data_IF_203817107535
#
_entry.id   IF_203817107535
#
_cell.length_a   1.000
_cell.length_b   1.000
_cell.length_c   1.000
_cell.angle_alpha   90.00
_cell.angle_beta   90.00
_cell.angle_gamma   90.00
#
_symmetry.space_group_name_H-M   'P 1'
#
loop_
_entity.id
_entity.type
_entity.pdbx_description
1 polymer ?
#
# COMPACT_ATOMS: atom_id res chain seq x y z
N UNK A 1 -3.67 19.23 26.86
CA UNK A 1 -2.75 19.38 26.16
C UNK A 1 -3.21 18.91 25.22
N UNK A 2 -3.67 19.39 24.12
CA UNK A 2 -4.05 18.43 22.97
C UNK A 2 -2.91 18.83 21.70
N UNK A 3 -1.78 18.05 22.04
CA UNK A 3 -0.42 17.86 20.82
C UNK A 3 -0.92 17.50 19.55
N UNK A 4 -1.99 18.88 18.36
CA UNK A 4 -2.12 18.51 17.35
C UNK A 4 -1.13 17.66 16.63
N UNK A 5 -0.63 16.40 16.14
CA UNK A 5 -0.18 15.66 15.56
C UNK A 5 -0.31 16.44 14.05
N UNK A 6 1.12 16.84 13.58
CA UNK A 6 0.91 17.52 12.52
C UNK A 6 1.07 16.51 11.29
N UNK A 7 -0.06 16.71 10.58
CA UNK A 7 -0.89 15.59 9.34
C UNK A 7 -0.21 15.88 8.08
N UNK A 8 1.22 14.71 8.52
CA UNK A 8 2.09 14.78 7.37
C UNK A 8 1.12 14.30 6.05
N UNK A 9 0.82 14.45 5.28
CA UNK A 9 0.37 13.60 3.94
C UNK A 9 0.95 12.75 3.16
N UNK A 10 0.90 12.00 3.42
CA UNK A 10 2.05 10.17 3.20
C UNK A 10 1.87 9.87 1.65
N UNK A 11 1.06 10.56 1.11
CA UNK A 11 1.09 10.66 -0.65
C UNK A 11 0.59 12.15 -1.01
N UNK A 12 0.95 12.77 -1.94
CA UNK A 12 0.94 14.15 -2.57
C UNK A 12 0.76 13.77 -4.05
N UNK A 13 -0.09 14.25 -5.11
CA UNK A 13 -0.30 14.02 -6.42
C UNK A 13 0.70 14.86 -7.39
N UNK A 14 2.31 14.04 -7.64
CA UNK A 14 2.91 14.50 -8.21
C UNK A 14 2.87 15.61 -9.06
N UNK A 15 1.82 15.40 -10.19
CA UNK A 15 1.73 16.18 -11.62
C UNK A 15 0.00 16.46 -11.36
N UNK A 16 0.32 17.86 -11.61
CA UNK A 16 -1.06 18.59 -11.92
C UNK A 16 -1.55 18.14 -13.15
N UNK A 17 -3.05 18.52 -14.08
CA UNK A 17 -3.69 18.71 -15.11
C UNK A 17 -2.89 20.15 -15.46
N UNK A 18 -2.44 20.37 -16.56
CA UNK A 18 -1.56 21.13 -17.04
C UNK A 18 -0.43 21.29 -16.94
N UNK A 19 0.20 19.98 -16.14
CA UNK A 19 1.38 20.37 -15.95
C UNK A 19 2.65 19.99 -16.86
N UNK A 20 2.60 20.63 -17.70
CA UNK A 20 3.01 20.28 -19.05
C UNK A 20 4.46 20.73 -19.18
N UNK A 21 5.43 21.31 -18.17
CA UNK A 21 6.52 22.19 -18.47
C UNK A 21 7.37 21.16 -17.79
N UNK A 22 8.72 21.13 -18.04
CA UNK A 22 9.75 20.38 -17.42
C UNK A 22 10.12 20.84 -16.26
N UNK A 23 10.30 19.79 -14.96
CA UNK A 23 10.65 20.20 -13.52
C UNK A 23 12.07 21.10 -13.82
N UNK A 24 12.20 21.72 -12.38
CA UNK A 24 13.43 22.52 -12.69
C UNK A 24 14.55 20.83 -11.71
N UNK A 25 16.18 21.46 -12.93
CA UNK A 25 16.81 20.18 -12.58
C UNK A 25 17.19 19.96 -11.18
N UNK A 26 17.16 20.62 -9.86
CA UNK A 26 17.45 20.71 -8.93
C UNK A 26 16.40 19.43 -8.22
N UNK A 27 15.08 19.50 -8.95
CA UNK A 27 14.19 18.34 -8.43
C UNK A 27 14.82 16.95 -9.27
N UNK A 28 15.70 17.14 -9.60
CA UNK A 28 15.93 15.60 -10.58
C UNK A 28 17.08 15.01 -10.08
N UNK A 29 16.48 14.66 -8.68
CA UNK A 29 17.05 13.69 -7.45
C UNK A 29 17.78 12.37 -8.17
N UNK A 30 17.45 12.08 -9.29
CA UNK A 30 18.58 10.62 -9.99
C UNK A 30 18.69 11.32 -11.52
N UNK A 31 20.10 11.51 -11.31
CA UNK A 31 20.87 11.24 -12.43
C UNK A 31 21.40 9.83 -12.96
N UNK A 32 21.07 8.96 -13.93
CA UNK A 32 21.41 8.24 -14.56
C UNK A 32 21.50 6.79 -13.37
N UNK A 33 20.88 7.06 -12.41
CA UNK A 33 20.66 6.07 -11.27
C UNK A 33 21.54 6.31 -10.48
N UNK A 34 22.25 7.48 -10.16
CA UNK A 34 22.91 8.20 -8.87
C UNK A 34 22.27 9.26 -8.06
N UNK A 35 21.23 9.08 -6.95
CA UNK A 35 21.06 9.78 -6.46
C UNK A 35 21.53 10.43 -4.87
N UNK A 36 21.98 11.77 -4.73
CA UNK A 36 22.71 12.23 -3.24
C UNK A 36 22.03 11.95 -2.21
N UNK A 37 20.51 11.50 -2.29
CA UNK A 37 19.87 11.23 -0.98
C UNK A 37 20.07 9.51 -0.58
N UNK A 38 20.09 9.17 0.80
CA UNK A 38 20.44 7.62 0.96
C UNK A 38 19.08 7.05 0.97
N UNK A 39 18.96 6.20 0.61
CA UNK A 39 17.17 5.42 0.50
C UNK A 39 17.15 4.83 1.95
N UNK A 40 16.41 5.27 2.92
CA UNK A 40 15.41 4.93 3.87
C UNK A 40 14.14 4.03 3.41
N UNK A 41 14.13 2.85 4.41
CA UNK A 41 13.00 1.82 4.53
C UNK A 41 11.92 3.16 5.20
N UNK A 42 10.78 3.34 4.55
CA UNK A 42 10.07 3.75 4.90
C UNK A 42 8.39 2.92 4.97
N UNK A 43 8.08 2.37 5.69
CA UNK A 43 6.37 1.81 6.27
C UNK A 43 5.77 2.28 5.23
N UNK A 44 5.09 2.14 4.06
CA UNK A 44 3.75 2.99 3.53
C UNK A 44 2.77 2.05 3.60
N UNK A 45 1.59 2.06 3.67
CA UNK A 45 0.49 1.40 3.33
C UNK A 45 0.41 1.60 1.97
N UNK A 46 -0.03 0.69 1.17
CA UNK A 46 0.07 0.50 -0.10
C UNK A 46 -1.38 1.52 -0.56
N UNK A 47 -1.28 1.77 -1.99
CA UNK A 47 -2.59 2.98 -2.15
C UNK A 47 -4.11 1.79 -2.37
N UNK A 48 -3.83 0.63 -2.27
CA UNK A 48 -5.09 0.11 -2.97
C UNK A 48 -5.79 -0.37 -1.09
N UNK A 49 -5.04 -0.44 -0.22
CA UNK A 49 -5.36 -0.62 1.34
C UNK A 49 -5.79 0.62 1.71
N UNK A 50 -5.02 1.78 1.32
CA UNK A 50 -5.04 2.63 2.17
C UNK A 50 -6.40 3.85 1.08
N UNK A 51 -6.41 3.08 0.07
CA UNK A 51 -7.74 3.38 -0.66
C UNK A 51 -9.36 2.24 -0.41
N UNK A 52 -9.20 1.38 0.29
CA UNK A 52 -10.36 0.82 0.51
C UNK A 52 -11.26 1.00 1.60
N UNK A 53 -12.63 1.42 1.51
CA UNK A 53 -12.92 1.95 2.33
C UNK A 53 -13.21 1.00 3.56
N UNK A 54 -13.29 -0.58 2.95
CA UNK A 54 -13.47 -1.44 3.86
C UNK A 54 -12.12 -2.05 4.46
N UNK A 55 -10.68 -1.10 4.43
CA UNK A 55 -10.06 -1.45 4.99
C UNK A 55 -8.96 -2.74 4.86
N UNK A 56 -9.54 -3.43 3.63
CA UNK A 56 -8.98 -5.03 3.48
C UNK A 56 -7.19 -4.65 2.87
N UNK A 57 -6.90 -5.93 4.12
CA UNK A 57 -5.50 -5.77 3.62
C UNK A 57 -5.05 -6.97 2.21
N UNK A 58 -5.25 -5.94 1.21
CA UNK A 58 -5.42 -6.58 -0.38
C UNK A 58 -3.92 -6.97 -0.13
N UNK A 59 -2.86 -6.39 0.08
CA UNK A 59 -1.21 -7.51 -0.66
C UNK A 59 -1.16 -8.44 0.12
N UNK A 60 -1.49 -8.66 1.66
CA UNK A 60 -1.60 -10.28 2.58
C UNK A 60 -2.56 -11.43 1.75
N UNK A 61 -4.00 -11.45 1.54
CA UNK A 61 -4.69 -11.81 0.58
C UNK A 61 -3.99 -11.83 -0.95
N UNK A 62 -3.60 -11.57 -1.04
CA UNK A 62 -2.72 -11.57 -2.53
C UNK A 62 -1.62 -11.93 -2.62
N UNK A 63 -1.13 -12.36 -1.10
CA UNK A 63 0.58 -13.04 -0.98
C UNK A 63 -0.08 -14.80 -0.75
N UNK A 64 -1.05 -14.57 -0.54
CA UNK A 64 -1.77 -16.26 -0.06
C UNK A 64 -2.45 -16.42 -1.16
N UNK A 65 -2.86 -15.83 -2.29
CA UNK A 65 -3.30 -16.29 -3.22
C UNK A 65 -2.17 -16.95 -4.44
N UNK A 66 -1.00 -15.87 -4.08
CA UNK A 66 0.17 -16.42 -5.12
C UNK A 66 0.79 -17.53 -4.59
N UNK A 67 0.56 -18.03 -3.14
CA UNK A 67 1.38 -19.10 -2.76
C UNK A 67 2.82 -18.56 -2.57
N UNK A 68 2.74 -17.18 -1.83
CA UNK A 68 4.22 -16.81 -1.04
C UNK A 68 3.89 -17.03 0.53
N UNK A 69 2.38 -16.64 0.59
CA UNK A 69 2.00 -16.82 1.79
C UNK A 69 1.17 -18.14 2.47
N UNK A 70 1.39 -19.06 3.08
CA UNK A 70 0.96 -20.33 3.37
C UNK A 70 0.00 -20.53 4.21
N UNK A 71 -1.04 -21.10 4.33
CA UNK A 71 -1.55 -21.83 5.61
C UNK A 71 -0.93 -22.18 6.48
N UNK A 72 -1.34 -21.37 8.11
CA UNK A 72 -0.82 -21.97 9.33
C UNK A 72 -1.43 -22.61 9.51
N UNK A 73 -1.97 -23.80 9.13
CA UNK A 73 -2.71 -24.91 9.79
C UNK A 73 -2.68 -26.40 8.64
N UNK A 74 -2.39 -27.26 8.97
CA UNK A 74 -2.33 -28.40 7.87
C UNK A 74 -3.13 -28.86 7.60
N UNK A 75 -3.44 -28.92 6.06
CA UNK A 75 -4.81 -29.23 5.65
C UNK A 75 -5.82 -27.95 5.50
N UNK A 76 -5.81 -26.59 5.48
CA UNK A 76 -5.79 -25.60 5.02
C UNK A 76 -5.83 -26.00 3.91
N UNK A 77 -7.30 -25.33 2.99
CA UNK A 77 -6.91 -24.70 1.65
C UNK A 77 -6.00 -22.97 2.01
N UNK A 78 -5.78 -22.81 0.70
CA UNK A 78 -5.14 -21.43 0.24
C UNK A 78 -6.52 -20.44 0.52
N UNK A 79 -7.71 -20.86 -0.15
CA UNK A 79 -8.76 -20.12 -0.69
C UNK A 79 -9.63 -19.62 0.66
N UNK A 80 -9.45 -20.95 1.54
CA UNK A 80 -10.19 -20.44 3.05
C UNK A 80 -9.17 -19.41 4.03
N UNK A 81 -7.80 -19.98 3.52
CA UNK A 81 -7.25 -18.69 4.51
C UNK A 81 -7.05 -17.26 4.25
N UNK A 82 -7.11 -17.33 2.44
CA UNK A 82 -7.17 -16.33 2.43
C UNK A 82 -8.81 -15.21 2.10
N UNK A 83 -9.51 -16.56 2.59
CA UNK A 83 -10.96 -15.86 2.55
C UNK A 83 -11.10 -15.38 4.20
N UNK A 84 -10.58 -16.33 5.24
CA UNK A 84 -10.34 -15.54 6.60
C UNK A 84 -9.58 -14.42 7.06
N UNK A 85 -8.74 -14.27 6.15
CA UNK A 85 -7.74 -12.74 6.23
C UNK A 85 -8.78 -12.02 5.26
N UNK A 86 -9.34 -11.64 4.26
CA UNK A 86 -10.61 -10.49 4.13
C UNK A 86 -11.49 -10.06 4.82
N UNK A 87 -12.18 -11.28 6.06
CA UNK A 87 -12.85 -11.29 7.10
C UNK A 87 -12.55 -10.65 8.11
N UNK A 88 -11.42 -10.81 8.64
CA UNK A 88 -10.68 -9.82 9.65
C UNK A 88 -10.86 -8.15 9.41
N UNK A 89 -11.41 -8.09 8.10
CA UNK A 89 -11.51 -6.48 8.44
C UNK A 89 -12.70 -6.11 7.52
N UNK A 90 -13.24 -6.96 6.90
CA UNK A 90 -14.77 -6.90 6.20
C UNK A 90 -15.97 -8.18 6.66
N UNK A 91 -16.98 -7.95 7.38
CA UNK A 91 -17.95 -9.20 7.61
C UNK A 91 -18.40 -10.01 6.65
N UNK A 92 -18.50 -8.73 4.84
CA UNK A 92 -19.20 -9.61 3.82
C UNK A 92 -17.85 -9.01 2.90
N UNK A 93 -16.97 -9.83 2.65
CA UNK A 93 -15.61 -9.27 2.02
C UNK A 93 -16.20 -9.80 0.11
N UNK A 94 -17.19 -11.38 0.36
CA UNK A 94 -17.26 -11.70 -1.16
C UNK A 94 -18.37 -11.00 -1.65
N UNK A 95 -19.66 -9.83 -0.85
CA UNK A 95 -20.31 -8.75 -1.60
C UNK A 95 -19.64 -7.58 -2.16
N UNK A 96 -18.41 -7.25 -1.33
CA UNK A 96 -18.11 -5.78 -1.57
C UNK A 96 -16.38 -6.11 -2.85
N UNK A 97 -16.29 -7.08 -2.68
CA UNK A 97 -15.02 -7.31 -3.67
C UNK A 97 -13.74 -7.34 -2.68
#
# INVERSE_FOLDING_TARGET
MDEIAEQVNLSWRRYQDGDDSAPEWTEKIHTAGHSHQCPTYVHRTPPCQGSCPSGHDIRGWLAIARGIDKPPVEGMTWQEYAFNRMVEANPFPATMG
#
